data_IF_496198519903
#
_entry.id   IF_496198519903
#
_cell.length_a   1.000
_cell.length_b   1.000
_cell.length_c   1.000
_cell.angle_alpha   90.00
_cell.angle_beta   90.00
_cell.angle_gamma   90.00
#
_symmetry.space_group_name_H-M   'P 1'
#
loop_
_entity.id
_entity.type
_entity.pdbx_description
1 polymer ?
#
# COMPACT_ATOMS: atom_id res chain seq x y z
N UNK A 1 5.79 -15.02 -21.68
CA UNK A 1 4.82 -15.06 -21.03
C UNK A 1 4.65 -13.94 -20.80
N UNK A 2 3.18 -12.98 -21.42
CA UNK A 2 3.11 -11.78 -21.27
C UNK A 2 2.82 -11.80 -19.65
N UNK A 3 4.14 -10.56 -18.95
CA UNK A 3 3.78 -9.95 -18.01
C UNK A 3 2.46 -9.21 -17.82
N UNK A 4 1.74 -9.58 -16.49
CA UNK A 4 0.80 -8.18 -16.31
C UNK A 4 1.10 -7.03 -16.12
N UNK A 5 0.67 -6.28 -16.72
CA UNK A 5 0.57 -4.52 -16.53
C UNK A 5 0.63 -4.20 -15.22
N UNK A 6 -0.53 -4.74 -14.22
CA UNK A 6 -0.55 -4.97 -12.78
C UNK A 6 -0.06 -5.72 -12.01
N UNK A 7 0.33 -4.91 -10.82
CA UNK A 7 1.17 -5.91 -9.97
C UNK A 7 0.21 -6.87 -9.46
N UNK A 8 -0.83 -7.29 -9.31
CA UNK A 8 -2.10 -8.28 -9.12
C UNK A 8 -3.07 -8.20 -9.32
N UNK A 9 -3.96 -9.02 -9.49
CA UNK A 9 -5.01 -9.18 -10.53
C UNK A 9 -6.20 -8.00 -9.80
N UNK A 10 -6.98 -7.68 -10.41
CA UNK A 10 -8.17 -6.56 -9.82
C UNK A 10 -9.12 -7.45 -9.44
N UNK A 11 -9.23 -8.98 -9.73
CA UNK A 11 -10.35 -9.15 -9.23
C UNK A 11 -10.60 -10.09 -7.49
N UNK A 12 -9.18 -9.74 -6.92
CA UNK A 12 -8.17 -9.35 -5.50
C UNK A 12 -9.26 -8.43 -4.32
N UNK A 13 -9.63 -7.45 -5.56
CA UNK A 13 -10.25 -6.43 -4.88
C UNK A 13 -11.63 -6.36 -4.49
N UNK A 14 -12.01 -5.99 -3.08
CA UNK A 14 -13.62 -5.80 -2.83
C UNK A 14 -14.21 -5.12 -3.73
N UNK A 15 -14.80 -5.20 -4.63
CA UNK A 15 -15.20 -3.90 -5.73
C UNK A 15 -16.34 -2.72 -4.80
N UNK A 16 -16.92 -3.57 -3.49
CA UNK A 16 -17.82 -2.13 -2.67
C UNK A 16 -16.70 -1.41 -1.86
N UNK A 17 -16.05 -1.51 -1.21
CA UNK A 17 -14.96 -0.98 -0.41
C UNK A 17 -14.30 0.03 -1.86
N UNK A 18 -13.46 -0.74 -3.36
CA UNK A 18 -12.80 0.13 -4.07
C UNK A 18 -13.79 1.37 -4.94
N UNK A 19 -15.25 1.00 -4.65
CA UNK A 19 -16.32 1.79 -5.24
C UNK A 19 -16.63 3.21 -4.07
N UNK A 20 -15.69 3.02 -3.30
CA UNK A 20 -16.30 4.05 -1.92
C UNK A 20 -15.50 5.56 -2.25
N UNK A 21 -14.10 5.12 -3.37
CA UNK A 21 -13.85 6.70 -3.93
C UNK A 21 -14.44 7.32 -5.02
N UNK A 22 -14.60 9.07 -4.94
CA UNK A 22 -14.91 9.56 -5.15
C UNK A 22 -15.39 9.65 -6.82
N UNK A 23 -16.21 9.85 -7.71
CA UNK A 23 -16.38 10.21 -8.81
C UNK A 23 -14.86 10.73 -9.48
N UNK A 24 -14.96 10.47 -10.78
CA UNK A 24 -13.31 10.45 -11.42
C UNK A 24 -11.60 9.59 -10.51
N UNK A 25 -12.23 9.29 -9.75
CA UNK A 25 -11.27 8.73 -8.95
C UNK A 25 -11.20 7.00 -9.06
N UNK A 26 -9.95 6.59 -9.20
CA UNK A 26 -10.04 4.75 -9.19
C UNK A 26 -9.13 4.11 -8.37
N UNK A 27 -9.80 3.26 -7.18
CA UNK A 27 -8.96 2.14 -6.53
C UNK A 27 -8.41 0.91 -7.61
N UNK A 28 -6.68 1.27 -7.78
CA UNK A 28 -6.80 -0.48 -8.48
C UNK A 28 -4.86 -0.67 -7.65
N UNK A 29 -5.24 -1.70 -8.57
CA UNK A 29 -4.01 -2.70 -8.24
C UNK A 29 -2.56 -1.44 -8.92
N UNK A 30 -1.34 -1.44 -8.44
CA UNK A 30 -0.35 -0.68 -9.17
C UNK A 30 0.40 -0.90 -10.32
N UNK A 31 0.66 -0.44 -11.13
CA UNK A 31 1.18 -0.84 -12.64
C UNK A 31 2.53 -0.18 -12.74
N UNK A 32 2.79 -0.59 -13.71
CA UNK A 32 4.28 -0.83 -14.14
C UNK A 32 4.78 0.71 -14.69
N UNK A 33 3.31 1.09 -15.19
CA UNK A 33 2.99 2.76 -16.07
C UNK A 33 3.08 3.72 -14.74
N UNK A 34 3.08 3.51 -13.48
CA UNK A 34 2.60 4.22 -12.82
C UNK A 34 3.91 5.20 -12.31
N UNK A 35 4.31 4.60 -12.27
CA UNK A 35 6.09 5.60 -12.31
C UNK A 35 5.82 7.35 -13.13
N UNK A 36 5.19 7.27 -14.57
CA UNK A 36 5.00 8.27 -14.87
C UNK A 36 3.73 8.93 -14.44
N UNK A 37 2.69 8.40 -14.03
CA UNK A 37 1.56 8.94 -13.60
C UNK A 37 2.29 10.11 -11.90
N UNK A 38 3.44 9.75 -11.50
CA UNK A 38 3.69 10.43 -10.35
C UNK A 38 4.02 9.67 -9.18
N UNK A 39 3.55 8.22 -9.20
CA UNK A 39 3.65 7.33 -8.01
C UNK A 39 4.88 7.89 -6.97
N UNK A 40 5.99 7.81 -7.16
CA UNK A 40 7.00 8.58 -6.45
C UNK A 40 6.91 9.63 -5.61
N UNK A 41 6.37 10.69 -6.56
CA UNK A 41 5.67 11.59 -6.11
C UNK A 41 4.86 11.56 -4.63
N UNK A 42 3.56 10.94 -5.04
CA UNK A 42 2.41 10.81 -4.61
C UNK A 42 3.55 10.40 -2.79
N UNK A 43 4.08 9.34 -2.79
CA UNK A 43 4.83 8.78 -1.82
C UNK A 43 6.19 9.59 -0.92
N UNK A 44 6.56 10.61 -1.37
CA UNK A 44 7.30 11.78 -1.44
C UNK A 44 6.43 12.75 -0.41
N UNK A 45 5.37 12.48 -0.20
CA UNK A 45 4.37 12.90 0.87
C UNK A 45 4.77 11.89 2.43
N UNK A 46 5.09 10.77 2.51
CA UNK A 46 4.96 10.34 3.50
C UNK A 46 6.35 10.35 3.96
N UNK A 47 7.19 10.30 3.37
CA UNK A 47 9.00 10.34 3.65
C UNK A 47 9.66 10.37 2.51
N UNK A 48 11.35 10.83 2.61
CA UNK A 48 12.06 10.55 1.52
C UNK A 48 12.61 9.74 0.98
N UNK A 49 11.59 9.90 -0.58
CA UNK A 49 11.92 8.44 -1.52
C UNK A 49 13.05 8.03 -2.32
N UNK A 50 14.08 8.88 -1.89
CA UNK A 50 15.05 9.00 -2.50
C UNK A 50 15.16 9.14 -4.65
N UNK A 51 16.27 8.87 -4.83
CA UNK A 51 16.24 9.59 -6.28
C UNK A 51 15.83 7.99 -7.01
N UNK A 52 14.67 7.90 -7.83
CA UNK A 52 14.42 6.65 -8.07
C UNK A 52 14.18 6.90 -10.01
N UNK A 53 15.02 5.77 -10.47
CA UNK A 53 14.41 5.93 -11.66
C UNK A 53 13.79 4.79 -12.22
N UNK A 54 13.10 5.09 -13.96
CA UNK A 54 11.80 4.48 -13.77
C UNK A 54 12.40 2.86 -13.80
N UNK A 55 14.05 2.60 -14.60
CA UNK A 55 13.96 1.42 -14.60
C UNK A 55 14.45 0.61 -13.00
N UNK A 56 14.84 1.30 -12.46
CA UNK A 56 14.69 0.88 -10.87
C UNK A 56 13.23 0.65 -9.94
N UNK A 57 12.42 1.51 -10.76
CA UNK A 57 10.87 1.21 -9.96
C UNK A 57 10.43 -0.19 -11.04
N UNK A 58 10.49 -0.23 -12.74
CA UNK A 58 9.74 -1.59 -13.02
C UNK A 58 10.68 -2.52 -12.55
N UNK A 59 12.10 -2.58 -12.18
CA UNK A 59 12.54 -3.96 -11.82
C UNK A 59 12.33 -4.05 -10.08
N UNK A 60 12.23 -3.10 -9.56
CA UNK A 60 11.65 -3.35 -7.95
C UNK A 60 9.86 -3.83 -8.32
N UNK A 61 9.32 -3.33 -9.15
CA UNK A 61 7.85 -4.06 -9.17
C UNK A 61 7.57 -5.15 -9.95
N UNK A 62 8.75 -5.58 -11.06
CA UNK A 62 8.54 -7.16 -11.51
C UNK A 62 9.65 -7.85 -10.04
N UNK A 63 9.92 -7.99 -9.29
CA UNK A 63 10.67 -8.60 -7.99
C UNK A 63 9.31 -8.26 -7.12
N UNK A 64 8.22 -7.41 -6.86
CA UNK A 64 7.53 -7.32 -5.81
C UNK A 64 6.55 -8.52 -6.66
N UNK A 65 5.84 -8.48 -7.79
CA UNK A 65 5.27 -9.03 -8.58
C UNK A 65 5.63 -10.90 -8.76
N UNK A 66 6.80 -11.05 -8.76
CA UNK A 66 7.70 -12.95 -8.69
C UNK A 66 7.23 -13.10 -7.53
N UNK A 67 7.43 -12.56 -6.45
CA UNK A 67 7.33 -13.29 -4.88
C UNK A 67 5.84 -13.13 -4.72
N UNK A 68 4.73 -12.38 -5.59
CA UNK A 68 3.54 -12.94 -4.69
C UNK A 68 2.78 -12.38 -3.70
N UNK A 69 3.80 -11.94 -2.60
CA UNK A 69 3.15 -11.19 -1.46
C UNK A 69 3.36 -9.77 -1.47
N UNK A 70 3.24 -9.61 -1.94
CA UNK A 70 2.93 -7.50 -2.19
C UNK A 70 1.71 -7.45 -2.99
N UNK A 71 0.88 -6.69 -2.76
CA UNK A 71 0.13 -5.97 -2.92
C UNK A 71 -0.04 -4.46 -2.50
N UNK A 72 0.35 -3.90 -3.34
CA UNK A 72 0.14 -2.19 -3.39
C UNK A 72 -0.97 -1.63 -4.68
N UNK A 73 -1.92 -0.86 -3.90
CA UNK A 73 -2.77 -0.62 -4.26
C UNK A 73 -2.65 1.20 -4.48
N UNK A 74 -3.41 1.71 -5.61
CA UNK A 74 -3.16 3.15 -5.78
C UNK A 74 -4.76 3.49 -5.83
N UNK A 75 -4.88 5.06 -5.70
CA UNK A 75 -6.04 5.78 -6.13
C UNK A 75 -4.97 6.83 -7.41
N UNK A 76 -6.39 6.31 -8.49
CA UNK A 76 -5.47 7.47 -9.54
C UNK A 76 -6.53 8.25 -9.71
N UNK A 77 -6.61 9.68 -9.94
CA UNK A 77 -7.11 10.94 -10.20
C UNK A 77 -7.45 10.42 -11.89
N UNK A 78 -8.13 10.54 -12.37
CA UNK A 78 -8.62 10.13 -13.59
C UNK A 78 -8.77 11.48 -14.95
N UNK A 79 -9.13 12.71 -13.79
CA UNK A 79 -9.33 13.93 -14.84
C UNK A 79 -7.52 14.29 -14.47
N UNK A 80 -7.04 14.07 -13.67
CA UNK A 80 -5.51 14.47 -13.94
C UNK A 80 -4.44 13.19 -14.40
N UNK A 81 -4.82 12.02 -14.39
CA UNK A 81 -4.20 10.72 -14.59
C UNK A 81 -2.61 10.94 -13.43
N UNK A 82 -3.15 11.26 -12.23
CA UNK A 82 -1.85 11.11 -11.41
C UNK A 82 -2.84 10.74 -10.38
N UNK A 83 -1.32 9.63 -9.43
CA UNK A 83 -1.75 8.83 -8.47
C UNK A 83 -1.59 9.79 -7.42
N UNK A 84 -2.75 9.80 -6.20
CA UNK A 84 -3.16 10.79 -5.19
C UNK A 84 -3.34 9.88 -4.23
N UNK A 85 -3.16 8.62 -3.93
CA UNK A 85 -3.47 7.70 -2.50
C UNK A 85 -2.42 6.22 -2.60
N UNK A 86 -1.70 5.95 -2.03
CA UNK A 86 -1.04 4.75 -2.22
C UNK A 86 -1.36 3.83 -0.34
N UNK A 87 -1.31 2.66 -0.74
CA UNK A 87 -0.74 2.26 0.60
C UNK A 87 -0.22 0.12 -0.13
N UNK A 88 0.64 -0.37 0.91
CA UNK A 88 1.08 -1.48 0.17
C UNK A 88 0.53 -2.49 1.21
N UNK A 89 0.20 -3.37 1.26
CA UNK A 89 0.08 -4.83 1.76
C UNK A 89 1.08 -5.58 1.73
N UNK A 90 1.78 -6.78 2.64
CA UNK A 90 2.78 -7.46 2.93
C UNK A 90 3.18 -8.88 3.26
N UNK A 91 2.39 -9.97 2.36
CA UNK A 91 2.11 -10.94 3.69
C UNK A 91 3.24 -11.74 3.50
N UNK A 92 2.96 -11.93 5.05
CA UNK A 92 4.82 -12.59 5.81
C UNK A 92 3.76 -14.44 5.91
N UNK A 93 4.50 -15.28 5.23
CA UNK A 93 4.49 -16.77 5.51
C UNK A 93 4.99 -16.78 6.97
N UNK A 94 4.08 -17.44 7.82
CA UNK A 94 4.84 -18.14 9.25
C UNK A 94 4.61 -19.50 9.74
N UNK A 95 5.64 -20.01 10.38
CA UNK A 95 5.68 -21.66 10.30
C UNK A 95 4.48 -21.56 11.96
N UNK A 96 4.41 -20.63 12.46
CA UNK A 96 3.78 -20.25 13.64
C UNK A 96 1.53 -20.31 13.20
N UNK A 97 0.89 -20.87 13.95
CA UNK A 97 -0.44 -21.40 13.92
C UNK A 97 -0.78 -22.00 12.77
N UNK A 98 -0.22 -23.04 12.52
CA UNK A 98 -0.22 -24.21 11.20
C UNK A 98 0.24 -23.61 10.17
N UNK A 99 1.26 -22.74 9.93
CA UNK A 99 1.97 -21.78 8.92
C UNK A 99 0.82 -20.95 8.18
N UNK A 100 0.07 -20.45 9.32
CA UNK A 100 -0.64 -19.55 8.72
C UNK A 100 0.37 -17.91 8.50
N UNK A 101 -0.34 -17.06 8.17
CA UNK A 101 0.04 -15.85 7.14
C UNK A 101 0.01 -14.58 8.36
N UNK A 102 0.72 -13.49 8.24
CA UNK A 102 0.24 -12.09 8.59
C UNK A 102 0.29 -11.66 7.32
N UNK A 103 -0.45 -10.01 7.95
CA UNK A 103 -0.37 -8.92 6.63
C UNK A 103 0.44 -7.77 7.44
N UNK A 104 1.12 -7.36 6.79
CA UNK A 104 1.62 -5.94 7.03
C UNK A 104 1.01 -4.34 6.43
N UNK A 105 0.66 -4.08 6.89
CA UNK A 105 0.11 -2.51 6.00
C UNK A 105 1.05 -1.74 6.25
N UNK A 106 1.66 -0.73 5.33
CA UNK A 106 2.96 -0.49 4.93
C UNK A 106 2.34 1.07 4.35
N UNK A 107 3.09 2.33 4.02
CA UNK A 107 3.05 2.92 3.22
C UNK A 107 1.87 3.98 3.36
N UNK A 108 1.38 3.74 3.96
CA UNK A 108 -0.57 4.62 3.73
C UNK A 108 0.50 6.11 3.52
N UNK A 109 -0.23 6.22 2.40
CA UNK A 109 -0.42 8.11 2.06
C UNK A 109 -1.23 8.32 1.18
N UNK A 110 -1.87 9.30 1.36
CA UNK A 110 -2.51 10.92 0.47
C UNK A 110 -1.37 11.71 0.11
N UNK A 111 -1.65 12.04 -0.89
CA UNK A 111 -0.85 13.26 -1.67
C UNK A 111 -1.69 14.74 -1.04
N UNK A 112 -0.29 15.49 -0.80
CA UNK A 112 -1.24 17.34 -0.23
C UNK A 112 -2.37 17.32 -1.32
N UNK A 113 -3.21 18.41 -0.41
CA UNK A 113 -4.70 18.29 -1.45
C UNK A 113 -5.59 17.66 -1.19
N UNK A 114 -5.20 16.47 -1.13
CA UNK A 114 -5.97 14.87 -1.62
C UNK A 114 -6.70 14.41 -0.15
N UNK A 115 -6.58 15.15 1.05
CA UNK A 115 -7.25 14.61 2.39
C UNK A 115 -8.56 15.44 2.40
N UNK A 116 -9.57 14.36 3.26
CA UNK A 116 -10.48 14.69 3.45
C UNK A 116 -11.47 13.68 2.84
N UNK A 117 -11.15 13.34 1.67
CA UNK A 117 -11.92 12.61 0.80
C UNK A 117 -12.04 10.99 1.21
N UNK A 118 -11.27 10.52 2.17
CA UNK A 118 -11.38 9.46 3.26
C UNK A 118 -10.69 8.43 2.31
N UNK A 119 -9.85 8.87 1.12
CA UNK A 119 -8.79 7.66 0.46
C UNK A 119 -7.72 6.69 1.46
N UNK A 120 -7.53 7.43 2.55
CA UNK A 120 -6.29 6.37 3.21
C UNK A 120 -7.80 5.15 4.21
N UNK A 121 -8.51 5.81 4.45
CA UNK A 121 -9.93 5.08 4.93
C UNK A 121 -9.92 3.81 4.07
N UNK A 122 -10.25 4.04 2.82
CA UNK A 122 -10.57 2.95 1.87
C UNK A 122 -9.59 2.21 1.71
N UNK A 123 -8.14 2.90 1.36
CA UNK A 123 -6.92 1.89 1.25
C UNK A 123 -6.86 1.19 2.05
N UNK A 124 -6.65 1.55 3.79
CA UNK A 124 -6.73 0.73 4.69
C UNK A 124 -7.73 -0.99 4.78
N UNK A 125 -9.05 -0.15 4.53
CA UNK A 125 -10.34 -1.01 4.48
C UNK A 125 -9.82 -2.62 3.68
N UNK A 126 -9.51 -1.67 2.60
CA UNK A 126 -9.05 -2.47 1.25
C UNK A 126 -8.25 -3.03 1.15
N UNK A 127 -6.48 -2.73 1.59
CA UNK A 127 -5.62 -3.86 2.18
C UNK A 127 -6.04 -5.35 3.74
N UNK A 128 -6.78 -4.25 4.52
CA UNK A 128 -7.24 -5.95 5.40
C UNK A 128 -8.54 -6.14 4.53
N UNK A 129 -9.09 -6.32 4.16
CA UNK A 129 -9.81 -7.22 3.05
C UNK A 129 -8.98 -8.14 2.16
N UNK A 130 -7.54 -7.90 1.51
CA UNK A 130 -6.66 -8.21 0.43
C UNK A 130 -6.22 -9.70 1.61
N UNK A 131 -6.44 -9.08 3.08
CA UNK A 131 -4.84 -9.61 3.91
C UNK A 131 -5.98 -11.06 4.40
N UNK A 132 -7.60 -10.65 4.47
CA UNK A 132 -8.10 -11.70 4.77
C UNK A 132 -8.46 -12.61 3.55
N UNK A 133 -8.94 -12.19 2.71
CA UNK A 133 -9.20 -12.94 1.03
C UNK A 133 -7.72 -13.89 0.78
N UNK A 134 -6.36 -13.62 1.08
CA UNK A 134 -5.02 -14.31 1.15
C UNK A 134 -4.99 -14.92 2.27
N UNK A 135 -5.67 -15.28 3.44
CA UNK A 135 -6.08 -16.20 4.62
C UNK A 135 -4.59 -15.73 5.51
N UNK A 136 -4.27 -14.15 5.75
CA UNK A 136 -3.94 -13.83 7.18
C UNK A 136 -5.12 -13.93 8.15
N UNK A 137 -4.19 -14.27 9.31
CA UNK A 137 -5.15 -14.87 10.68
C UNK A 137 -5.21 -13.51 11.79
N UNK A 138 -4.06 -12.57 11.10
CA UNK A 138 -4.39 -11.37 11.55
C UNK A 138 -3.71 -10.26 10.42
N UNK A 139 -3.74 -8.60 10.75
CA UNK A 139 -3.22 -7.71 9.63
C UNK A 139 -2.36 -6.52 10.88
N UNK A 140 -1.71 -6.04 10.83
CA UNK A 140 -0.77 -5.27 11.61
C UNK A 140 -0.20 -4.12 10.79
N UNK A 141 0.63 -3.17 11.55
CA UNK A 141 0.82 -2.07 10.76
C UNK A 141 1.46 -1.50 12.44
N UNK A 142 2.53 -0.32 11.83
CA UNK A 142 3.11 0.24 12.53
C UNK A 142 2.83 2.00 12.48
N UNK A 143 2.53 2.81 13.23
CA UNK A 143 2.11 4.39 13.09
C UNK A 143 2.69 4.92 14.66
N UNK A 144 2.69 6.25 13.71
CA UNK A 144 2.92 7.40 15.17
C UNK A 144 2.18 7.51 15.70
N UNK A 145 2.37 8.01 17.10
CA UNK A 145 1.06 7.89 18.51
C UNK A 145 -0.26 8.84 17.98
N UNK A 146 -0.04 10.08 17.52
CA UNK A 146 -0.95 10.73 16.37
C UNK A 146 -1.61 10.36 15.47
N UNK A 147 -1.26 9.07 15.17
CA UNK A 147 -2.23 8.23 14.17
C UNK A 147 -2.87 7.28 14.74
N UNK A 148 -2.73 7.13 15.76
CA UNK A 148 -3.51 5.99 16.38
C UNK A 148 -5.09 6.26 15.99
N UNK A 149 -5.52 6.94 16.28
CA UNK A 149 -6.96 7.63 16.08
C UNK A 149 -7.93 7.58 14.96
N UNK A 150 -6.52 7.41 14.01
CA UNK A 150 -7.21 7.30 12.33
C UNK A 150 -6.99 5.36 11.92
N UNK A 151 -6.05 4.87 12.56
CA UNK A 151 -6.46 3.61 12.83
C UNK A 151 -7.44 2.70 13.50
N UNK A 152 -7.83 3.38 14.82
CA UNK A 152 -9.13 2.72 15.28
C UNK A 152 -9.90 3.09 14.32
N UNK A 153 -10.22 3.52 13.90
CA UNK A 153 -11.66 4.48 12.90
C UNK A 153 -11.73 3.21 11.88
N UNK A 154 -10.60 2.55 11.32
CA UNK A 154 -10.40 1.67 10.58
C UNK A 154 -10.56 0.21 11.23
N UNK A 155 -10.47 0.32 12.21
CA UNK A 155 -11.12 -0.83 13.22
C UNK A 155 -9.89 -2.19 13.52
N UNK A 156 -8.74 -0.83 13.43
CA UNK A 156 -7.35 -1.61 13.90
C UNK A 156 -7.71 -1.22 15.90
N UNK A 157 -6.45 -1.79 16.33
CA UNK A 157 -6.59 -1.64 17.96
C UNK A 157 -4.78 -1.90 18.08
N UNK A 158 -4.39 -0.82 19.30
CA UNK A 158 -3.13 -0.71 19.42
C UNK A 158 -2.73 -1.64 20.52
N UNK A 159 -1.60 -2.66 20.07
CA UNK A 159 -1.36 -4.11 20.65
C UNK A 159 0.16 -4.14 21.32
N UNK A 160 1.00 -3.31 20.96
CA UNK A 160 2.81 -3.60 20.95
C UNK A 160 2.90 -2.14 20.45
N UNK A 161 4.73 -2.26 21.03
CA UNK A 161 5.30 -1.25 20.74
C UNK A 161 6.51 -1.67 19.51
N UNK A 162 6.36 -0.75 18.56
CA UNK A 162 7.86 -0.95 17.49
C UNK A 162 9.21 -0.56 17.65
N UNK A 163 10.04 -1.37 17.91
CA UNK A 163 11.72 -1.35 17.87
C UNK A 163 11.89 -1.28 16.44
N UNK A 164 13.14 -0.47 16.61
CA UNK A 164 13.84 0.11 15.10
C UNK A 164 14.87 0.00 15.05
N UNK A 165 16.57 -0.26 14.37
CA UNK A 165 17.67 -0.28 14.40
C UNK A 165 17.57 -0.05 12.99
N UNK A 166 18.50 1.05 12.70
CA UNK A 166 18.77 1.57 11.44
C UNK A 166 20.48 1.27 11.15
N UNK A 167 20.19 0.52 9.79
CA UNK A 167 21.62 0.44 9.22
C UNK A 167 22.61 1.75 9.00
N UNK A 168 23.57 2.02 9.26
CA UNK A 168 24.51 2.99 9.44
C UNK A 168 24.52 3.34 8.00
N UNK A 169 24.42 3.30 7.11
CA UNK A 169 24.97 4.11 5.94
C UNK A 169 23.29 4.71 5.77
N UNK A 170 21.76 3.95 6.20
CA UNK A 170 20.50 4.73 6.00
C UNK A 170 20.41 5.52 6.87
N UNK A 171 21.36 6.20 7.95
CA UNK A 171 20.66 7.45 8.34
C UNK A 171 21.15 8.90 7.67
N UNK A 172 22.38 8.63 6.57
CA UNK A 172 22.72 9.72 5.33
C UNK A 172 22.30 9.95 4.13
N UNK A 173 20.98 9.34 3.80
CA UNK A 173 19.86 8.95 2.72
C UNK A 173 19.03 10.02 2.88
#
# INVERSE_FOLDING_TARGET
MVMSNSLFSNTVLDTSIASLVPENHVLRPLEATDFRKGFMNCLSNLTVTGQVSEQMFVESFEEMQRSGGYFVIVVEDLQTATIVASGTLVVEQKFLRACGRVGHVEDIVVAKGQQGKRFGVTIVKQLVQIANATGCYKTILDCDAENVAFYEKCGMQKKAVQMALYAPEAMHK
#
